data_IF_759513846106
#
_entry.id   IF_759513846106
#
_cell.length_a   1.000
_cell.length_b   1.000
_cell.length_c   1.000
_cell.angle_alpha   90.00
_cell.angle_beta   90.00
_cell.angle_gamma   90.00
#
_symmetry.space_group_name_H-M   'P 1'
#
loop_
_entity.id
_entity.type
_entity.pdbx_description
1 polymer ?
#
# COMPACT_ATOMS: atom_id res chain seq x y z
N UNK A 1 9.89 16.98 0.88
CA UNK A 1 9.40 17.35 -0.52
C UNK A 1 8.83 16.46 -1.32
N UNK A 2 8.20 16.95 -1.66
CA UNK A 2 7.06 16.28 -2.68
C UNK A 2 7.05 17.16 -3.79
N UNK A 3 7.36 16.24 -5.09
CA UNK A 3 6.95 16.76 -6.39
C UNK A 3 6.09 16.02 -7.59
N UNK A 4 4.99 16.22 -8.00
CA UNK A 4 3.92 16.03 -9.00
C UNK A 4 4.44 16.50 -10.47
N UNK A 5 4.27 15.88 -11.12
CA UNK A 5 5.23 15.50 -12.54
C UNK A 5 4.40 14.68 -13.54
N UNK A 6 4.53 15.20 -15.37
CA UNK A 6 3.98 14.47 -16.49
C UNK A 6 2.83 15.31 -16.87
N UNK A 7 2.05 14.55 -17.48
CA UNK A 7 1.16 15.37 -18.47
C UNK A 7 -0.46 14.77 -18.22
N UNK A 8 -0.95 16.23 -18.11
CA UNK A 8 -2.43 16.47 -18.17
C UNK A 8 -2.96 17.37 -18.43
N UNK A 9 -4.05 17.33 -19.77
CA UNK A 9 -4.86 18.06 -20.59
C UNK A 9 -6.27 17.95 -19.62
N UNK A 10 -6.64 19.09 -19.28
CA UNK A 10 -7.57 19.55 -18.47
C UNK A 10 -8.34 20.39 -19.03
N UNK A 11 -9.59 20.91 -18.80
CA UNK A 11 -10.50 21.69 -18.35
C UNK A 11 -11.25 22.15 -17.00
N UNK A 12 -10.32 21.42 -16.06
CA UNK A 12 -10.90 22.08 -14.64
C UNK A 12 -9.81 22.99 -14.27
N UNK A 13 -10.21 23.67 -12.59
CA UNK A 13 -9.41 24.59 -12.66
C UNK A 13 -8.82 24.14 -11.04
N UNK A 14 -7.80 23.85 -11.24
CA UNK A 14 -6.72 22.62 -9.90
C UNK A 14 -5.94 23.18 -9.27
N UNK A 15 -6.00 22.97 -7.80
CA UNK A 15 -4.76 24.02 -7.13
C UNK A 15 -4.09 22.52 -6.68
N UNK A 16 -3.02 21.82 -7.49
CA UNK A 16 -2.19 20.69 -7.25
C UNK A 16 -1.66 21.03 -6.07
N UNK A 17 -1.15 21.91 -5.37
CA UNK A 17 -0.32 21.98 -3.86
C UNK A 17 -1.33 21.73 -3.12
N UNK A 18 -2.44 22.24 -2.86
CA UNK A 18 -3.10 22.11 -1.73
C UNK A 18 -3.76 20.08 -2.44
N UNK A 19 -3.87 20.01 -3.02
CA UNK A 19 -4.32 18.25 -3.20
C UNK A 19 -3.26 17.60 -2.08
N UNK A 20 -1.60 18.15 -2.42
CA UNK A 20 -0.89 17.66 -2.38
C UNK A 20 -1.03 17.10 -1.17
N UNK A 21 -0.86 18.41 -0.67
CA UNK A 21 -0.52 19.13 1.40
C UNK A 21 -1.95 18.29 1.94
N UNK A 22 -3.14 18.38 1.39
CA UNK A 22 -4.30 17.72 1.93
C UNK A 22 -4.53 16.15 2.14
N UNK A 23 -3.88 16.02 0.90
CA UNK A 23 -3.71 14.35 1.15
C UNK A 23 -2.40 13.56 2.12
N UNK A 24 -0.78 14.36 2.03
CA UNK A 24 -0.49 14.80 3.37
C UNK A 24 -0.58 14.18 4.27
N UNK A 25 -1.55 15.32 4.87
CA UNK A 25 -2.18 15.47 5.84
C UNK A 25 -3.40 14.44 6.14
N UNK A 26 -3.91 13.93 5.61
CA UNK A 26 -4.87 13.00 6.06
C UNK A 26 -4.77 11.58 6.09
N UNK A 27 -3.48 11.52 5.19
CA UNK A 27 -2.52 10.13 5.31
C UNK A 27 -1.97 10.51 7.56
N UNK A 28 -1.45 11.58 7.64
CA UNK A 28 -1.32 11.47 9.25
C UNK A 28 0.73 12.30 9.13
N UNK A 29 0.55 12.52 7.99
CA UNK A 29 2.20 13.73 7.89
C UNK A 29 2.19 15.05 8.34
N UNK A 30 2.05 15.47 9.45
CA UNK A 30 1.72 16.58 9.86
C UNK A 30 3.14 17.30 10.85
N UNK A 31 4.13 16.92 11.04
CA UNK A 31 5.75 17.28 11.35
C UNK A 31 6.40 16.61 10.97
N UNK A 32 7.08 16.94 11.08
CA UNK A 32 8.88 16.51 10.34
C UNK A 32 9.18 15.14 11.31
N UNK A 33 8.70 15.00 12.50
CA UNK A 33 9.05 14.31 13.03
C UNK A 33 8.40 13.15 12.45
N UNK A 34 7.18 13.40 12.32
CA UNK A 34 6.67 11.99 11.63
C UNK A 34 7.23 11.72 9.90
N UNK A 35 8.22 12.36 9.55
CA UNK A 35 8.70 12.13 8.67
C UNK A 35 8.51 12.88 7.44
N UNK A 36 7.40 14.04 7.58
CA UNK A 36 7.04 15.41 6.65
C UNK A 36 6.07 15.85 7.39
N UNK A 37 5.99 17.20 7.26
CA UNK A 37 5.43 18.32 7.55
C UNK A 37 4.50 18.58 6.09
N UNK A 38 3.05 18.39 5.97
CA UNK A 38 2.22 19.14 5.43
C UNK A 38 2.25 20.29 4.45
N UNK A 39 2.09 21.33 5.79
CA UNK A 39 1.74 22.46 5.82
C UNK A 39 3.50 23.27 5.78
N UNK A 40 4.70 22.57 5.64
CA UNK A 40 6.11 22.89 5.37
C UNK A 40 6.95 22.48 4.64
N UNK A 41 6.55 21.53 4.03
CA UNK A 41 7.36 20.63 3.16
C UNK A 41 7.05 21.42 1.60
N UNK A 42 8.16 21.88 1.09
CA UNK A 42 8.20 21.61 -0.61
C UNK A 42 7.00 21.17 -1.33
N UNK A 43 6.47 21.58 -1.89
CA UNK A 43 6.04 20.89 -3.32
C UNK A 43 6.03 21.29 -4.69
N UNK A 44 6.64 20.98 -5.20
CA UNK A 44 6.86 20.94 -6.85
C UNK A 44 6.23 20.51 -7.96
N UNK A 45 5.64 21.31 -8.88
CA UNK A 45 4.85 21.15 -9.63
C UNK A 45 5.37 21.53 -11.24
N UNK A 46 5.36 20.22 -11.80
CA UNK A 46 5.82 20.07 -13.38
C UNK A 46 5.37 19.37 -14.25
N UNK A 47 3.85 19.96 -14.68
CA UNK A 47 3.20 19.17 -15.19
C UNK A 47 2.87 20.24 -16.61
N UNK A 48 2.91 19.28 -17.47
CA UNK A 48 2.46 19.97 -19.07
C UNK A 48 1.32 19.13 -19.50
N UNK A 49 1.23 19.35 -20.79
CA UNK A 49 0.22 19.19 -21.83
C UNK A 49 0.23 17.63 -22.01
N UNK A 50 -0.33 17.38 -22.42
CA UNK A 50 -0.21 15.56 -23.09
C UNK A 50 -0.05 16.06 -24.42
N UNK A 51 0.88 15.59 -25.08
CA UNK A 51 2.08 15.34 -26.29
C UNK A 51 0.94 15.37 -27.34
N UNK A 52 0.44 16.28 -28.25
CA UNK A 52 -0.22 16.61 -29.28
C UNK A 52 -0.09 15.31 -30.07
N UNK A 53 1.22 14.90 -30.29
CA UNK A 53 1.31 13.84 -31.23
C UNK A 53 0.54 12.45 -30.49
N UNK A 54 0.54 12.22 -29.58
CA UNK A 54 -0.18 11.09 -28.81
C UNK A 54 -1.69 11.35 -28.86
N UNK A 55 -1.87 12.60 -28.65
CA UNK A 55 -3.05 13.26 -28.42
C UNK A 55 -4.05 12.97 -29.95
N UNK A 56 -3.59 12.94 -30.68
CA UNK A 56 -3.80 13.04 -32.42
C UNK A 56 -3.95 11.18 -32.91
N UNK A 57 -3.16 10.37 -32.50
CA UNK A 57 -3.27 9.30 -32.21
C UNK A 57 -4.51 8.06 -31.37
N UNK A 58 -4.93 8.71 -30.16
CA UNK A 58 -5.52 7.62 -29.22
C UNK A 58 -6.85 8.22 -29.39
N UNK A 59 -6.94 9.69 -28.87
CA UNK A 59 -8.05 10.58 -28.90
C UNK A 59 -8.67 11.70 -30.18
N UNK A 60 -8.07 11.66 -31.25
CA UNK A 60 -7.93 12.58 -32.47
C UNK A 60 -8.37 13.84 -31.87
N UNK A 61 -7.25 14.67 -30.54
CA UNK A 61 -7.82 16.02 -30.00
C UNK A 61 -9.22 15.82 -29.61
N UNK A 62 -9.87 14.75 -28.88
CA UNK A 62 -11.12 14.37 -27.92
C UNK A 62 -12.16 14.71 -29.31
N UNK A 63 -12.12 14.31 -30.56
CA UNK A 63 -12.78 14.25 -31.40
C UNK A 63 -13.46 12.69 -32.06
N UNK A 64 -12.75 11.39 -31.69
CA UNK A 64 -12.53 10.52 -31.60
C UNK A 64 -14.25 9.79 -31.02
N UNK A 65 -14.94 9.06 -31.07
CA UNK A 65 -16.28 8.54 -30.49
C UNK A 65 -15.60 7.40 -29.54
N UNK A 66 -16.22 7.04 -28.74
CA UNK A 66 -15.83 6.13 -27.72
C UNK A 66 -15.25 4.45 -28.03
N UNK A 67 -16.04 4.11 -28.61
CA UNK A 67 -15.82 2.97 -29.60
C UNK A 67 -14.63 2.63 -30.65
N UNK A 68 -14.24 4.19 -31.31
CA UNK A 68 -13.21 4.77 -31.63
C UNK A 68 -11.66 5.12 -31.54
N UNK A 69 -11.63 5.14 -29.91
CA UNK A 69 -10.31 5.55 -29.47
C UNK A 69 -9.59 4.25 -29.19
N UNK A 70 -8.20 4.68 -29.66
CA UNK A 70 -7.08 3.84 -29.50
C UNK A 70 -6.55 3.27 -28.35
N UNK A 71 -6.04 2.61 -28.15
CA UNK A 71 -5.14 2.49 -26.60
C UNK A 71 -3.95 3.61 -26.74
N UNK A 72 -3.93 3.95 -25.29
CA UNK A 72 -2.90 5.08 -25.08
C UNK A 72 -1.61 4.92 -25.28
N UNK A 73 -1.47 3.39 -24.96
CA UNK A 73 -0.05 2.77 -25.12
C UNK A 73 0.31 1.19 -25.45
N UNK A 74 0.95 0.99 -25.91
CA UNK A 74 1.12 -0.33 -25.74
C UNK A 74 1.51 -1.30 -24.61
N UNK A 75 1.17 -2.69 -24.31
CA UNK A 75 0.64 -3.21 -23.16
C UNK A 75 0.82 -4.28 -22.91
N UNK A 76 1.07 -5.17 -21.58
CA UNK A 76 0.29 -6.34 -21.66
C UNK A 76 -0.42 -6.03 -20.14
N UNK A 77 -1.70 -6.60 -20.27
CA UNK A 77 -2.43 -6.82 -17.99
C UNK A 77 -2.38 -8.20 -18.24
N UNK A 78 -2.43 -8.55 -16.87
CA UNK A 78 -2.79 -10.09 -16.48
C UNK A 78 -4.14 -9.43 -15.51
N UNK A 79 -5.19 -11.07 -15.58
CA UNK A 79 -6.19 -11.07 -14.39
C UNK A 79 -6.10 -12.45 -13.93
N UNK A 80 -6.09 -12.02 -12.42
CA UNK A 80 -5.96 -13.63 -11.87
C UNK A 80 -7.56 -13.43 -11.12
N UNK A 81 -7.61 -14.73 -10.80
CA UNK A 81 -8.59 -14.71 -9.79
C UNK A 81 -8.65 -16.00 -8.75
N UNK A 82 -8.57 -16.47 -7.57
CA UNK A 82 -8.60 -17.95 -6.74
C UNK A 82 -9.65 -18.34 -6.17
N UNK A 83 -10.24 -18.78 -5.93
CA UNK A 83 -11.46 -19.28 -4.85
C UNK A 83 -11.28 -19.80 -3.70
N UNK A 84 -9.51 -19.62 -3.15
CA UNK A 84 -9.12 -19.07 -1.81
C UNK A 84 -9.96 -18.39 -0.86
N UNK A 85 -10.34 -17.54 -1.37
CA UNK A 85 -11.20 -16.63 -0.25
C UNK A 85 -12.52 -15.73 -1.01
N UNK A 86 -13.05 -15.06 -0.01
CA UNK A 86 -14.45 -15.32 -0.88
C UNK A 86 -14.82 -13.75 -1.84
N UNK A 87 -13.24 -13.17 -1.65
CA UNK A 87 -13.01 -12.21 -2.95
C UNK A 87 -12.11 -12.60 -3.70
N UNK A 88 -12.27 -13.63 -3.50
CA UNK A 88 -11.40 -14.12 -5.32
C UNK A 88 -10.15 -13.98 -5.36
N UNK A 89 -9.70 -13.52 -4.26
CA UNK A 89 -8.17 -13.23 -4.22
C UNK A 89 -7.11 -14.10 -3.24
N UNK A 90 -5.59 -14.26 -3.31
CA UNK A 90 -5.12 -14.97 -2.40
C UNK A 90 -4.39 -14.47 -1.39
N UNK A 91 -4.98 -15.57 -0.30
CA UNK A 91 -4.83 -15.53 1.51
C UNK A 91 -4.39 -14.48 1.73
N UNK A 92 -2.69 -14.95 0.94
CA UNK A 92 -1.38 -14.42 1.47
C UNK A 92 -1.40 -13.06 1.34
N UNK A 93 -1.77 -12.24 0.21
CA UNK A 93 -2.11 -11.19 0.06
C UNK A 93 -3.09 -10.06 0.89
N UNK A 94 -4.06 -11.01 0.60
CA UNK A 94 -5.43 -10.53 1.90
C UNK A 94 -4.88 -10.10 3.05
N UNK A 95 -4.40 -11.09 3.80
CA UNK A 95 -3.67 -10.67 4.86
C UNK A 95 -2.65 -9.48 5.43
N UNK A 96 -2.04 -9.75 4.39
CA UNK A 96 -1.07 -8.70 4.34
C UNK A 96 -1.28 -7.53 4.21
N UNK A 97 -2.52 -7.29 3.12
CA UNK A 97 -3.45 -6.18 2.93
C UNK A 97 -3.70 -5.48 4.18
N UNK A 98 -4.64 -6.64 4.64
CA UNK A 98 -5.52 -6.28 5.77
C UNK A 98 -4.89 -5.79 7.08
N UNK A 99 -4.13 -6.53 7.51
CA UNK A 99 -3.17 -5.89 8.52
C UNK A 99 -2.46 -4.56 8.45
N UNK A 100 -2.09 -4.08 7.02
CA UNK A 100 -2.04 -2.48 6.43
C UNK A 100 -2.77 -1.78 7.41
N UNK A 101 -4.01 -2.34 6.13
CA UNK A 101 -5.02 -1.56 6.82
C UNK A 101 -5.45 -1.41 8.23
N UNK A 102 -5.33 -2.34 9.05
CA UNK A 102 -5.86 -2.55 10.46
C UNK A 102 -4.72 -1.60 11.24
N UNK A 103 -3.40 -1.59 10.83
CA UNK A 103 -2.65 -0.60 11.38
C UNK A 103 -2.80 0.49 11.13
N UNK A 104 -3.18 1.17 9.81
CA UNK A 104 -3.82 2.61 10.12
C UNK A 104 -5.11 2.78 10.99
N UNK A 105 -5.90 1.45 10.89
CA UNK A 105 -7.01 1.87 11.09
C UNK A 105 -6.66 2.23 13.42
N UNK A 106 -6.06 1.10 13.49
CA UNK A 106 -5.89 1.48 15.15
C UNK A 106 -4.93 2.90 15.58
N UNK A 107 -4.36 3.30 14.50
CA UNK A 107 -3.69 4.15 15.19
C UNK A 107 -4.51 5.55 14.69
N UNK A 108 -5.65 5.82 13.57
CA UNK A 108 -5.87 7.05 13.55
C UNK A 108 -7.23 6.82 14.63
N UNK A 109 -7.66 5.81 14.47
CA UNK A 109 -8.97 5.80 16.48
C UNK A 109 -8.00 5.90 17.58
N UNK A 110 -7.05 5.65 18.09
CA UNK A 110 -6.25 6.09 18.87
C UNK A 110 -6.14 4.57 19.89
N UNK A 111 -6.09 3.49 19.24
CA UNK A 111 -5.82 2.07 20.10
C UNK A 111 -4.63 1.97 20.56
N UNK A 112 -3.86 2.27 19.13
CA UNK A 112 -2.48 2.73 19.49
C UNK A 112 -1.77 3.64 18.88
N UNK A 113 -1.89 4.64 19.89
CA UNK A 113 -2.06 6.28 19.67
C UNK A 113 -0.15 6.68 18.88
N UNK A 114 1.00 5.79 19.82
CA UNK A 114 1.93 5.50 18.85
C UNK A 114 2.70 5.10 17.99
N UNK A 115 1.33 4.84 16.88
CA UNK A 115 1.98 4.52 16.16
C UNK A 115 2.32 5.91 14.85
N UNK A 116 2.88 5.92 13.73
CA UNK A 116 3.21 6.76 12.82
C UNK A 116 2.79 5.45 11.33
N UNK A 117 2.66 6.91 10.89
CA UNK A 117 2.03 6.87 9.64
C UNK A 117 2.48 5.52 8.40
N UNK A 118 4.08 5.40 8.54
CA UNK A 118 4.67 4.61 7.63
C UNK A 118 4.85 2.91 8.20
N UNK A 119 4.35 1.98 7.27
CA UNK A 119 4.51 0.70 8.31
C UNK A 119 3.90 -0.40 6.92
N UNK A 120 4.88 -1.13 6.68
CA UNK A 120 4.67 -2.58 6.10
C UNK A 120 4.54 -4.08 6.91
N UNK A 121 3.78 -4.80 6.48
CA UNK A 121 3.20 -5.97 6.25
C UNK A 121 3.60 -7.13 5.49
N UNK A 122 3.79 -7.94 6.15
CA UNK A 122 3.70 -9.91 5.08
C UNK A 122 3.51 -10.86 6.00
N UNK A 123 2.94 -11.41 5.04
CA UNK A 123 2.14 -13.09 5.55
C UNK A 123 2.73 -13.55 4.68
N UNK A 124 3.41 -14.95 5.14
CA UNK A 124 3.75 -16.58 4.59
C UNK A 124 2.54 -17.61 5.10
N UNK A 125 1.95 -17.54 4.08
CA UNK A 125 0.44 -18.85 4.19
C UNK A 125 1.60 -20.25 3.81
N UNK A 126 1.07 -21.36 4.39
CA UNK A 126 1.61 -22.94 4.30
C UNK A 126 0.15 -23.67 3.22
N UNK A 127 0.23 -24.27 2.16
CA UNK A 127 -0.83 -24.62 1.06
C UNK A 127 -0.94 -25.90 0.82
N UNK A 128 -1.37 -26.06 0.34
CA UNK A 128 -1.74 -27.48 -0.35
C UNK A 128 -2.21 -27.37 -1.75
N UNK A 129 -1.63 -28.03 -2.70
CA UNK A 129 -1.83 -27.86 -4.36
C UNK A 129 -2.94 -29.09 -4.27
N UNK A 130 -4.62 -29.08 -4.42
CA UNK A 130 -5.62 -29.88 -4.89
C UNK A 130 -5.57 -29.75 -6.49
N UNK A 131 -5.33 -30.70 -7.10
CA UNK A 131 -5.59 -30.55 -8.72
C UNK A 131 -5.57 -29.03 -9.04
N UNK A 132 -4.35 -28.42 -8.98
CA UNK A 132 -3.93 -26.98 -9.40
C UNK A 132 -5.00 -25.89 -8.35
N UNK A 133 -5.41 -26.38 -7.52
CA UNK A 133 -5.96 -25.13 -6.89
C UNK A 133 -5.31 -25.14 -5.44
N UNK A 134 -5.66 -23.83 -4.60
CA UNK A 134 -4.40 -23.70 -3.67
C UNK A 134 -5.63 -23.38 -2.51
N UNK A 135 -5.18 -24.25 -1.44
CA UNK A 135 -6.19 -24.35 -0.52
C UNK A 135 -4.81 -24.35 1.02
N UNK A 136 -5.62 -22.90 1.61
CA UNK A 136 -4.32 -22.29 2.57
C UNK A 136 -4.74 -23.54 3.76
N UNK A 137 -3.70 -24.20 4.81
CA UNK A 137 -3.30 -24.79 5.30
C UNK A 137 -3.56 -23.91 6.74
N UNK A 138 -2.57 -23.00 6.83
CA UNK A 138 -2.05 -21.96 8.07
C UNK A 138 -1.32 -21.25 7.55
N UNK A 139 -1.42 -20.13 8.42
CA UNK A 139 -0.10 -18.73 8.61
C UNK A 139 1.32 -19.67 8.90
N UNK A 140 2.38 -19.49 7.98
CA UNK A 140 3.77 -20.09 8.77
C UNK A 140 4.39 -18.80 9.34
N UNK A 141 4.05 -17.29 9.19
CA UNK A 141 5.30 -16.23 9.43
C UNK A 141 3.94 -15.00 9.38
N UNK A 142 4.09 -14.18 10.40
CA UNK A 142 3.12 -13.05 10.60
C UNK A 142 5.00 -11.91 10.04
N UNK A 143 5.17 -11.03 9.71
CA UNK A 143 5.75 -10.40 9.73
C UNK A 143 5.56 -8.56 9.58
N UNK A 144 5.57 -7.88 10.85
CA UNK A 144 5.12 -6.35 10.51
C UNK A 144 6.38 -5.64 11.18
N UNK A 145 6.72 -4.54 10.27
CA UNK A 145 7.45 -3.56 10.63
C UNK A 145 6.40 -2.33 10.41
N UNK A 146 6.92 -1.31 11.52
CA UNK A 146 5.79 -0.27 11.86
C UNK A 146 6.55 0.87 12.09
N UNK A 147 6.06 2.39 11.44
CA UNK A 147 7.18 3.03 12.34
C UNK A 147 6.33 3.24 13.59
N UNK A 148 6.84 4.12 14.65
CA UNK A 148 6.53 4.34 16.04
C UNK A 148 7.01 5.35 16.77
N UNK A 149 6.92 6.10 17.88
CA UNK A 149 7.19 7.21 18.30
C UNK A 149 8.32 6.76 19.33
N UNK A 150 9.30 7.64 20.38
CA UNK A 150 10.13 7.09 21.09
C UNK A 150 9.77 6.83 22.42
N UNK A 151 8.23 6.88 22.74
CA UNK A 151 7.59 6.26 24.28
C UNK A 151 7.52 5.25 23.91
N UNK A 152 7.16 4.16 23.27
CA UNK A 152 6.94 2.78 23.18
C UNK A 152 8.17 1.82 23.17
N UNK A 153 8.02 0.93 24.23
CA UNK A 153 8.63 -0.04 24.31
C UNK A 153 8.81 -1.45 22.84
N UNK A 154 9.57 -2.25 22.64
CA UNK A 154 9.50 -2.90 21.95
C UNK A 154 8.56 -4.19 22.19
N UNK A 155 8.62 -4.69 23.23
CA UNK A 155 7.97 -5.54 24.33
C UNK A 155 5.85 -5.05 23.96
N UNK A 156 5.67 -4.05 24.40
CA UNK A 156 4.68 -3.41 24.15
C UNK A 156 4.14 -3.56 22.48
N UNK A 157 4.92 -2.95 21.54
CA UNK A 157 4.51 -2.89 20.35
C UNK A 157 4.74 -4.20 19.46
N UNK A 158 4.99 -5.54 20.57
CA UNK A 158 4.84 -6.71 20.26
C UNK A 158 3.66 -7.11 20.62
N UNK A 159 3.11 -6.63 21.59
CA UNK A 159 1.95 -7.19 22.20
C UNK A 159 0.38 -6.51 21.55
N UNK A 160 0.96 -5.27 21.32
CA UNK A 160 0.23 -4.14 20.93
C UNK A 160 -0.57 -5.01 19.49
N UNK A 161 0.51 -5.15 18.36
CA UNK A 161 0.69 -5.92 17.30
C UNK A 161 -0.05 -7.39 17.40
N UNK A 162 0.00 -7.83 18.67
CA UNK A 162 -0.49 -9.53 18.48
C UNK A 162 -1.77 -8.97 18.61
N UNK A 163 -2.38 -8.36 19.30
CA UNK A 163 -3.76 -8.46 20.15
C UNK A 163 -4.56 -7.60 19.51
N UNK A 164 -4.73 -5.95 18.97
CA UNK A 164 -5.06 -5.23 18.42
C UNK A 164 -5.00 -5.06 16.86
N UNK A 165 -3.79 -5.87 16.06
CA UNK A 165 -3.94 -6.02 14.62
C UNK A 165 -4.06 -7.26 14.04
N UNK A 166 -3.13 -8.29 14.67
CA UNK A 166 -3.19 -9.49 13.83
C UNK A 166 -4.22 -10.60 14.18
N UNK A 167 -5.12 -10.63 15.35
CA UNK A 167 -5.50 -11.37 16.19
C UNK A 167 -7.13 -10.78 15.23
N UNK A 168 -7.35 -9.63 15.39
CA UNK A 168 -8.23 -8.97 14.28
C UNK A 168 -8.52 -9.33 12.81
N UNK A 169 -7.39 -9.85 12.29
CA UNK A 169 -7.21 -10.12 10.87
C UNK A 169 -7.70 -11.23 10.16
N UNK A 170 -6.57 -12.18 11.20
CA UNK A 170 -6.53 -13.64 10.99
C UNK A 170 -7.05 -14.42 11.36
N UNK A 171 -8.15 -15.03 10.77
CA UNK A 171 -9.08 -15.83 11.53
C UNK A 171 -7.91 -17.13 12.15
N UNK A 172 -8.87 -17.31 13.41
CA UNK A 172 -7.92 -18.21 14.50
C UNK A 172 -7.20 -19.51 13.46
N UNK A 173 -8.19 -19.82 12.39
CA UNK A 173 -8.38 -21.58 12.03
C UNK A 173 -6.88 -21.60 11.66
N UNK A 174 -5.86 -20.38 10.94
CA UNK A 174 -5.01 -20.41 10.60
C UNK A 174 -3.77 -20.03 11.29
N UNK A 175 -3.93 -20.01 12.66
CA UNK A 175 -3.11 -19.51 13.40
C UNK A 175 -2.90 -20.60 14.47
N UNK A 176 -1.38 -21.20 14.83
CA UNK A 176 -0.96 -22.05 15.53
C UNK A 176 -0.10 -21.39 16.38
N UNK A 177 0.45 -22.61 17.47
CA UNK A 177 1.66 -22.37 18.37
C UNK A 177 3.23 -21.72 17.49
N UNK A 178 2.81 -22.63 16.68
CA UNK A 178 4.21 -22.72 15.34
C UNK A 178 4.04 -21.99 14.32
N UNK A 179 3.47 -20.62 14.56
CA UNK A 179 3.54 -19.03 13.63
C UNK A 179 4.02 -18.54 13.77
N UNK A 180 5.18 -18.06 13.30
CA UNK A 180 6.58 -17.56 13.63
C UNK A 180 5.87 -15.89 13.61
N UNK A 181 6.19 -15.27 14.70
CA UNK A 181 6.12 -13.53 14.55
C UNK A 181 7.25 -13.18 14.10
N UNK A 182 7.34 -11.84 13.28
CA UNK A 182 8.26 -11.13 13.41
C UNK A 182 8.24 -9.32 13.44
N UNK A 183 8.02 -8.72 14.58
CA UNK A 183 7.52 -7.70 15.21
C UNK A 183 8.87 -7.00 15.29
N UNK A 184 8.42 -5.85 14.84
CA UNK A 184 9.60 -5.09 14.58
C UNK A 184 10.92 -5.11 14.50
N UNK A 185 11.46 -6.33 13.65
CA UNK A 185 12.82 -6.80 13.44
C UNK A 185 13.86 -6.15 13.51
N UNK A 186 13.64 -4.59 13.20
CA UNK A 186 14.86 -3.46 13.37
C UNK A 186 15.24 -3.40 15.02
N UNK A 187 14.23 -3.79 15.65
CA UNK A 187 13.88 -3.38 16.91
C UNK A 187 13.76 -1.82 17.26
N UNK A 188 14.04 -0.51 16.21
CA UNK A 188 13.81 0.76 16.31
C UNK A 188 13.66 1.47 14.41
N UNK A 189 12.56 1.90 14.67
CA UNK A 189 11.71 2.58 13.67
C UNK A 189 11.00 3.60 13.90
N UNK A 190 11.51 4.80 14.31
CA UNK A 190 11.01 6.30 14.66
C UNK A 190 10.98 7.13 13.21
N UNK A 191 12.23 7.40 12.83
CA UNK A 191 12.51 8.21 11.21
C UNK A 191 11.85 7.24 10.21
N UNK A 192 10.78 7.26 9.37
CA UNK A 192 10.21 6.83 8.49
C UNK A 192 9.34 7.94 7.79
N UNK A 193 8.42 7.35 6.76
CA UNK A 193 8.10 8.05 5.29
C UNK A 193 9.28 8.85 4.43
N UNK A 194 9.01 9.83 3.94
CA UNK A 194 9.49 10.70 3.05
C UNK A 194 11.32 11.16 3.38
N UNK A 195 11.25 11.24 4.80
CA UNK A 195 12.55 11.05 5.65
C UNK A 195 13.80 10.14 5.56
N UNK A 196 12.97 8.60 5.25
CA UNK A 196 13.76 7.62 5.54
C UNK A 196 13.61 6.76 4.50
N UNK A 197 12.88 7.21 3.44
CA UNK A 197 13.13 6.52 1.83
C UNK A 197 12.10 7.81 0.92
N UNK A 198 12.73 7.47 -0.31
CA UNK A 198 12.52 7.95 -1.79
C UNK A 198 10.96 7.69 -2.05
N UNK A 199 9.78 8.45 -2.09
CA UNK A 199 8.36 7.07 -2.80
C UNK A 199 8.42 7.84 -3.92
N UNK A 200 8.48 7.34 -5.17
CA UNK A 200 7.87 7.24 -6.38
C UNK A 200 6.52 6.48 -6.66
N UNK A 201 5.64 6.98 -7.22
CA UNK A 201 4.35 6.38 -8.35
C UNK A 201 4.52 5.38 -8.65
N UNK A 202 3.42 4.12 -8.78
CA UNK A 202 3.69 3.37 -9.51
C UNK A 202 5.36 2.00 -9.02
N UNK A 203 5.75 2.05 -7.63
CA UNK A 203 6.91 1.10 -7.52
C UNK A 203 6.29 0.23 -6.19
N UNK A 204 4.95 0.03 -6.42
CA UNK A 204 4.14 -0.82 -5.37
C UNK A 204 3.36 -2.01 -6.20
N UNK A 205 3.52 -2.02 -7.50
CA UNK A 205 2.64 -2.57 -8.24
C UNK A 205 1.89 -4.27 -8.22
N UNK A 206 2.87 -5.26 -7.43
CA UNK A 206 2.31 -6.05 -6.87
C UNK A 206 1.65 -6.19 -5.61
N UNK A 207 1.58 -5.11 -4.70
CA UNK A 207 0.69 -4.98 -3.87
C UNK A 207 -0.56 -4.58 -4.38
N UNK A 208 -0.48 -3.61 -5.29
CA UNK A 208 -1.78 -3.15 -5.92
C UNK A 208 -2.61 -4.35 -6.72
N UNK A 209 -1.95 -5.27 -7.13
CA UNK A 209 -2.24 -6.74 -7.44
C UNK A 209 -2.42 -7.86 -6.88
N UNK A 210 -1.79 -9.05 -6.99
CA UNK A 210 -1.85 -10.03 -6.60
C UNK A 210 -0.99 -10.64 -5.50
N UNK A 211 0.24 -9.82 -5.23
CA UNK A 211 1.07 -10.58 -4.45
C UNK A 211 2.18 -11.66 -4.77
N UNK A 212 2.69 -11.65 -5.65
CA UNK A 212 3.15 -12.55 -6.66
C UNK A 212 2.72 -13.96 -7.22
N UNK A 213 1.46 -14.12 -6.87
CA UNK A 213 0.75 -15.60 -7.06
C UNK A 213 1.27 -16.13 -8.55
N UNK A 214 1.77 -15.27 -9.59
CA UNK A 214 2.04 -16.37 -10.97
C UNK A 214 3.35 -16.64 -10.63
N UNK A 215 3.90 -16.82 -9.63
CA UNK A 215 5.65 -17.25 -9.91
C UNK A 215 5.63 -18.94 -9.63
N UNK A 216 4.66 -19.36 -9.81
CA UNK A 216 4.60 -20.96 -9.42
C UNK A 216 4.12 -21.88 -10.88
N UNK A 217 4.13 -21.11 -12.42
CA UNK A 217 4.15 -22.35 -13.08
C UNK A 217 5.29 -23.60 -13.35
#
# INVERSE_FOLDING_TARGET
MVMVFGEITTKATVDYEKIVRDTCRNIGFISDDVGLDADRCKVLVNIEQQSPDIAQGVHGHFTKRPEDIGAGDQGIMFGYATDETPELMPLSHVLATKLGARLTEVRKNGTCAWLRPDGKTQVTVEYLNEGGAMVPVRVHTVLISTQHDETVTNDEIAADLKEHVIKPVIPEKYLDEKTIFHLNPSGRFVIGGPHGDAGLTGRKIIIDTYGDCEGEL
#
